data_IF_419934774993
#
_entry.id   IF_419934774993
#
_cell.length_a   1.000
_cell.length_b   1.000
_cell.length_c   1.000
_cell.angle_alpha   90.00
_cell.angle_beta   90.00
_cell.angle_gamma   90.00
#
_symmetry.space_group_name_H-M   'P 1'
#
loop_
_entity.id
_entity.type
_entity.pdbx_description
1 polymer ?
#
# COMPACT_ATOMS: atom_id res chain seq x y z
N UNK A 1 -21.71 -2.44 -7.33
CA UNK A 1 -22.63 -1.41 -6.49
C UNK A 1 -21.86 -0.26 -6.55
N UNK A 2 -20.81 0.19 -6.53
CA UNK A 2 -20.68 1.72 -6.49
C UNK A 2 -22.09 2.33 -7.50
N UNK A 3 -21.82 1.64 -8.84
CA UNK A 3 -22.78 2.43 -10.04
C UNK A 3 -24.26 2.69 -9.35
N UNK A 4 -24.83 1.69 -8.51
CA UNK A 4 -26.04 2.18 -8.21
C UNK A 4 -26.11 2.91 -6.89
N UNK A 5 -25.63 2.88 -5.84
CA UNK A 5 -25.03 3.67 -4.72
C UNK A 5 -25.29 5.36 -5.46
N UNK A 6 -24.33 5.79 -6.28
CA UNK A 6 -24.18 6.45 -6.92
C UNK A 6 -25.82 7.28 -7.51
N UNK A 7 -26.72 6.26 -8.20
CA UNK A 7 -27.44 6.39 -9.04
C UNK A 7 -28.69 6.71 -7.98
N UNK A 8 -28.59 6.04 -6.33
CA UNK A 8 -29.44 6.42 -5.25
C UNK A 8 -29.55 7.98 -5.08
N UNK A 9 -27.66 8.61 -4.95
CA UNK A 9 -27.53 9.29 -4.64
C UNK A 9 -27.97 10.56 -5.31
N UNK A 10 -28.04 10.30 -6.33
CA UNK A 10 -28.70 11.20 -7.49
C UNK A 10 -29.87 11.71 -7.58
N UNK A 11 -30.61 10.61 -7.54
CA UNK A 11 -31.94 10.48 -7.24
C UNK A 11 -32.43 11.52 -5.87
N UNK A 12 -31.86 11.37 -5.04
CA UNK A 12 -31.88 12.24 -3.67
C UNK A 12 -31.48 13.69 -3.67
N UNK A 13 -30.43 13.94 -5.04
CA UNK A 13 -30.84 15.34 -5.25
C UNK A 13 -28.78 15.87 -4.84
N UNK A 14 -28.62 14.68 -4.43
CA UNK A 14 -27.06 14.78 -4.26
C UNK A 14 -25.97 14.94 -5.81
N UNK A 15 -24.86 15.97 -5.51
CA UNK A 15 -24.18 16.10 -6.25
C UNK A 15 -22.49 15.08 -6.37
N UNK A 16 -22.76 13.82 -6.82
CA UNK A 16 -21.77 12.78 -6.60
C UNK A 16 -20.74 12.92 -8.32
N UNK A 17 -19.72 12.79 -7.63
CA UNK A 17 -18.60 12.44 -8.80
C UNK A 17 -18.72 11.51 -10.08
N UNK A 18 -18.55 11.62 -11.29
CA UNK A 18 -18.98 10.83 -12.64
C UNK A 18 -18.29 9.20 -12.08
N UNK A 19 -19.37 9.06 -12.49
CA UNK A 19 -19.17 6.78 -12.13
C UNK A 19 -18.05 6.40 -12.80
N UNK A 20 -17.58 7.36 -13.96
CA UNK A 20 -16.16 6.93 -14.90
C UNK A 20 -14.96 6.75 -14.09
N UNK A 21 -15.08 7.70 -12.67
CA UNK A 21 -13.81 7.73 -11.54
C UNK A 21 -13.67 6.59 -11.12
N UNK A 22 -14.72 5.58 -10.81
CA UNK A 22 -14.77 4.18 -10.28
C UNK A 22 -14.49 3.40 -10.73
N UNK A 23 -13.92 3.51 -12.28
CA UNK A 23 -13.53 2.52 -13.29
C UNK A 23 -11.77 2.85 -13.21
N UNK A 24 -11.54 3.68 -12.73
CA UNK A 24 -10.08 4.31 -12.35
C UNK A 24 -9.62 3.37 -10.97
N UNK A 25 -10.19 3.29 -9.76
CA UNK A 25 -10.45 2.82 -8.93
C UNK A 25 -10.56 1.04 -8.91
N UNK A 26 -11.63 0.57 -9.65
CA UNK A 26 -11.24 -0.99 -10.00
C UNK A 26 -10.06 -0.95 -10.25
N UNK A 27 -9.63 -0.53 -11.83
CA UNK A 27 -8.64 -0.96 -12.66
C UNK A 27 -7.40 -0.95 -11.64
N UNK A 28 -6.97 -0.05 -10.56
CA UNK A 28 -6.15 -0.18 -9.82
C UNK A 28 -6.39 -1.16 -8.35
N UNK A 29 -7.62 -1.64 -8.11
CA UNK A 29 -7.63 -2.85 -7.62
C UNK A 29 -7.55 -4.18 -7.74
N UNK A 30 -7.42 -4.19 -9.37
CA UNK A 30 -7.15 -5.14 -10.28
C UNK A 30 -5.82 -5.78 -10.55
N UNK A 31 -4.94 -4.82 -10.23
CA UNK A 31 -3.32 -4.63 -10.16
C UNK A 31 -2.96 -4.75 -8.38
N UNK A 32 -3.47 -4.01 -7.58
CA UNK A 32 -3.29 -4.54 -5.87
C UNK A 32 -3.80 -6.15 -6.04
N UNK A 33 -4.71 -7.10 -6.60
CA UNK A 33 -5.08 -7.73 -6.99
C UNK A 33 -4.26 -9.11 -7.69
N UNK A 34 -3.24 -8.22 -8.35
CA UNK A 34 -2.51 -9.17 -9.44
C UNK A 34 -3.26 -10.14 -10.73
N UNK A 35 -4.82 -9.38 -10.88
CA UNK A 35 -5.76 -9.34 -12.05
C UNK A 35 -6.25 -8.86 -13.00
N UNK A 36 -4.38 -8.28 -13.29
CA UNK A 36 -4.85 -7.03 -14.56
C UNK A 36 -4.92 -7.69 -16.06
N UNK A 37 -5.93 -7.78 -16.57
CA UNK A 37 -6.07 -8.15 -18.62
C UNK A 37 -4.58 -8.45 -18.83
N UNK A 38 -3.87 -7.15 -18.80
CA UNK A 38 -2.19 -7.32 -19.26
C UNK A 38 -1.70 -8.85 -19.32
N UNK A 39 -1.85 -9.39 -18.39
CA UNK A 39 -1.21 -10.47 -17.63
C UNK A 39 -2.06 -11.72 -18.47
N UNK A 40 -3.03 -11.66 -18.53
CA UNK A 40 -3.58 -12.54 -20.05
C UNK A 40 -3.29 -12.58 -21.19
N UNK A 41 -2.83 -13.51 -22.79
CA UNK A 41 -2.19 -12.98 -23.45
C UNK A 41 -2.46 -14.61 -24.36
N UNK A 42 -2.63 -14.52 -25.67
CA UNK A 42 -2.49 -15.02 -26.48
C UNK A 42 -1.62 -15.36 -27.67
N UNK A 43 -1.21 -16.65 -27.80
CA UNK A 43 0.25 -17.27 -28.58
C UNK A 43 -0.08 -18.51 -29.54
N UNK A 44 -0.15 -17.76 -30.86
CA UNK A 44 -0.12 -18.93 -31.89
C UNK A 44 1.05 -19.51 -31.80
N UNK A 45 1.01 -21.30 -31.35
CA UNK A 45 2.20 -22.01 -30.85
C UNK A 45 2.21 -23.06 -32.85
N UNK A 46 1.88 -22.35 -33.64
CA UNK A 46 1.91 -23.03 -34.85
C UNK A 46 0.92 -23.83 -35.30
N UNK A 47 -0.03 -24.38 -34.31
CA UNK A 47 -0.78 -25.03 -34.93
C UNK A 47 -2.16 -24.34 -33.93
N UNK A 48 -1.97 -24.02 -33.21
CA UNK A 48 -3.32 -23.29 -32.30
C UNK A 48 -3.07 -22.01 -31.53
N UNK A 49 -4.00 -21.31 -30.88
CA UNK A 49 -3.89 -20.42 -30.40
C UNK A 49 -4.01 -21.32 -28.55
N UNK A 50 -3.24 -20.73 -28.04
CA UNK A 50 -2.64 -20.86 -26.32
C UNK A 50 -3.01 -19.79 -25.56
N UNK A 51 -3.64 -19.81 -24.71
CA UNK A 51 -3.67 -19.09 -23.95
C UNK A 51 -2.40 -18.95 -22.62
N UNK A 52 -1.70 -17.67 -22.04
CA UNK A 52 -0.86 -17.91 -21.22
C UNK A 52 -1.02 -16.50 -20.53
N UNK A 53 -0.15 -16.64 -19.11
CA UNK A 53 -0.25 -15.81 -18.31
C UNK A 53 1.65 -15.36 -18.06
N UNK A 54 1.67 -13.94 -18.70
CA UNK A 54 2.56 -13.07 -17.51
C UNK A 54 2.79 -13.81 -16.20
N UNK A 55 4.25 -13.90 -15.74
CA UNK A 55 4.25 -13.55 -14.36
C UNK A 55 4.65 -12.28 -14.07
N UNK A 56 4.06 -12.03 -12.86
CA UNK A 56 4.00 -10.79 -12.00
C UNK A 56 5.30 -10.59 -11.09
N UNK A 57 5.71 -9.90 -10.89
CA UNK A 57 6.60 -9.46 -9.85
C UNK A 57 5.40 -8.52 -8.60
N UNK A 58 4.45 -8.27 -8.82
CA UNK A 58 3.25 -7.86 -7.44
C UNK A 58 3.68 -6.73 -6.92
N UNK A 59 4.48 -5.54 -7.98
CA UNK A 59 5.13 -4.45 -7.47
C UNK A 59 3.64 -3.27 -7.05
N UNK A 60 2.45 -3.82 -7.32
CA UNK A 60 1.51 -2.63 -7.27
C UNK A 60 0.68 -3.02 -5.54
N UNK A 61 1.21 -4.15 -5.21
CA UNK A 61 1.05 -4.25 -3.78
C UNK A 61 1.77 -3.98 -3.49
N UNK A 62 3.02 -4.13 -3.43
CA UNK A 62 4.77 -3.96 -2.74
C UNK A 62 4.70 -2.41 -2.17
N UNK A 63 4.23 -1.78 -3.19
CA UNK A 63 4.51 -0.22 -2.87
C UNK A 63 3.43 0.82 -2.28
N UNK A 64 2.28 0.24 -1.92
CA UNK A 64 1.11 0.76 -0.89
C UNK A 64 1.91 0.20 0.28
N UNK A 65 2.23 -0.70 0.65
CA UNK A 65 2.63 -1.81 1.67
C UNK A 65 3.61 -0.86 2.21
N UNK A 66 4.85 -0.36 1.50
CA UNK A 66 6.37 0.19 1.72
C UNK A 66 5.43 1.66 2.34
N UNK A 67 4.60 1.93 1.68
CA UNK A 67 4.17 3.72 1.70
C UNK A 67 3.31 3.83 3.40
N UNK A 68 2.53 2.99 3.45
CA UNK A 68 1.85 2.38 4.95
C UNK A 68 3.07 2.12 5.46
N UNK A 69 4.24 1.22 6.12
CA UNK A 69 4.89 1.29 6.34
C UNK A 69 5.75 2.25 7.12
N UNK A 70 5.86 3.35 5.82
CA UNK A 70 6.70 4.54 5.88
C UNK A 70 6.08 5.50 6.76
N UNK A 71 4.64 5.37 6.86
CA UNK A 71 4.16 6.51 7.12
C UNK A 71 3.50 6.38 8.60
N UNK A 72 2.79 5.11 8.50
CA UNK A 72 2.47 4.43 10.41
C UNK A 72 2.53 3.04 10.63
N UNK A 73 3.80 3.61 11.06
CA UNK A 73 4.60 2.30 11.73
C UNK A 73 3.90 2.31 13.25
N UNK A 74 5.25 1.41 14.48
CA UNK A 74 4.82 1.10 15.77
C UNK A 74 5.28 2.26 16.02
N UNK A 75 6.44 3.15 15.66
CA UNK A 75 7.04 4.52 16.53
C UNK A 75 6.08 5.64 15.75
N UNK A 76 4.97 5.61 15.16
CA UNK A 76 3.93 7.09 15.37
C UNK A 76 3.57 7.01 16.37
N UNK A 77 3.94 8.21 17.16
CA UNK A 77 2.67 8.77 18.55
C UNK A 77 1.79 9.46 18.18
N UNK A 78 0.75 9.28 18.70
CA UNK A 78 -0.61 10.65 18.67
C UNK A 78 -0.82 11.17 20.26
N UNK A 79 -0.24 12.01 20.57
CA UNK A 79 0.24 12.83 21.83
C UNK A 79 -0.74 13.64 22.24
N UNK A 80 -1.38 13.45 23.23
CA UNK A 80 -2.70 15.06 23.76
C UNK A 80 -2.54 14.81 25.12
N UNK A 81 -2.78 16.03 25.86
CA UNK A 81 -2.68 16.71 27.02
C UNK A 81 -2.73 14.97 28.19
N UNK A 82 -1.91 14.79 28.92
CA UNK A 82 -1.80 13.68 29.67
C UNK A 82 -2.83 13.03 30.35
N UNK A 83 -4.15 13.97 31.20
CA UNK A 83 -4.91 13.62 31.66
C UNK A 83 -6.33 12.88 30.47
N UNK A 84 -6.16 13.02 29.62
CA UNK A 84 -7.03 12.60 28.11
C UNK A 84 -6.35 11.40 27.70
N UNK A 85 -4.40 11.15 27.36
CA UNK A 85 -3.86 10.30 26.58
C UNK A 85 -4.23 8.89 27.03
N UNK A 86 -4.45 8.27 28.08
CA UNK A 86 -4.68 7.30 28.61
C UNK A 86 -6.10 6.93 27.69
N UNK A 87 -7.32 7.70 28.09
CA UNK A 87 -8.75 7.61 27.65
C UNK A 87 -8.48 7.33 25.89
N UNK A 88 -8.18 8.00 25.24
CA UNK A 88 -7.13 8.43 23.47
C UNK A 88 -6.92 6.80 23.22
N UNK A 89 -6.22 6.48 24.65
CA UNK A 89 -5.42 5.28 23.94
C UNK A 89 -5.97 4.11 24.03
N UNK A 90 -6.83 3.71 25.14
CA UNK A 90 -7.61 2.86 25.07
C UNK A 90 -9.18 2.51 24.15
N UNK A 91 -9.24 3.38 23.86
CA UNK A 91 -10.22 3.72 22.34
C UNK A 91 -9.29 3.18 21.05
N UNK A 92 -8.19 4.30 20.80
CA UNK A 92 -6.91 3.27 19.48
C UNK A 92 -6.68 2.06 19.74
N UNK A 93 -6.71 1.55 20.72
CA UNK A 93 -6.54 -0.15 21.40
C UNK A 93 -7.51 -0.85 20.79
N UNK A 94 -9.01 -0.48 21.74
CA UNK A 94 -9.92 -1.04 21.40
C UNK A 94 -10.29 -1.13 19.77
N UNK A 95 -10.02 0.04 18.91
CA UNK A 95 -10.01 -0.39 17.36
C UNK A 95 -9.19 -0.92 16.78
N UNK A 96 -8.28 -1.64 17.78
CA UNK A 96 -6.58 -1.99 16.91
C UNK A 96 -6.20 -1.40 15.81
N UNK A 97 -6.50 0.13 16.20
CA UNK A 97 -5.98 0.96 15.11
C UNK A 97 -4.80 0.73 14.93
N UNK A 98 -3.37 0.44 15.51
CA UNK A 98 -2.00 0.42 14.82
C UNK A 98 -1.83 -0.86 13.50
N UNK A 99 -2.47 -1.70 13.81
CA UNK A 99 -2.75 -2.59 12.70
C UNK A 99 -3.85 -1.66 11.55
N UNK A 100 -5.10 -1.90 12.33
CA UNK A 100 -5.84 -1.15 11.10
C UNK A 100 -5.80 -0.40 10.29
N UNK A 101 -5.18 1.03 10.90
CA UNK A 101 -4.97 2.05 10.26
C UNK A 101 -3.59 2.08 9.55
N UNK A 102 -2.76 1.46 9.69
CA UNK A 102 -1.62 1.11 8.67
C UNK A 102 -2.28 0.05 7.37
N UNK A 103 -3.25 -0.95 7.80
CA UNK A 103 -3.73 -1.79 6.30
C UNK A 103 -4.71 -0.53 5.74
N UNK A 104 -5.16 0.51 6.27
CA UNK A 104 -6.31 1.67 5.64
C UNK A 104 -5.38 2.27 4.92
N UNK A 105 -3.88 2.89 5.42
CA UNK A 105 -3.24 3.63 4.67
C UNK A 105 -2.23 3.13 3.28
N UNK A 106 -2.44 1.36 3.41
CA UNK A 106 -1.73 0.84 2.01
C UNK A 106 -3.05 0.65 1.28
N UNK A 107 -4.24 0.07 1.88
CA UNK A 107 -5.73 0.94 0.40
C UNK A 107 -5.77 1.80 0.09
N UNK A 108 -5.65 2.85 0.95
CA UNK A 108 -5.79 4.53 0.31
C UNK A 108 -4.27 4.63 -0.36
N UNK A 109 -3.28 4.25 -0.40
CA UNK A 109 -2.62 4.84 -1.00
C UNK A 109 -2.56 3.65 -3.04
N UNK A 110 -2.85 2.41 -2.50
CA UNK A 110 -3.60 1.45 -3.78
C UNK A 110 -4.37 2.09 -4.83
N UNK A 111 -5.60 2.40 -3.88
CA UNK A 111 -6.83 2.88 -4.36
C UNK A 111 -6.89 4.04 -4.71
N UNK A 112 -6.15 5.02 -3.88
CA UNK A 112 -6.33 6.46 -4.02
C UNK A 112 -6.67 6.77 -3.19
N UNK A 113 -8.02 6.66 -2.40
CA UNK A 113 -8.42 7.18 -1.00
C UNK A 113 -8.99 6.21 -0.06
N UNK A 114 -8.74 6.75 1.07
CA UNK A 114 -9.57 5.85 2.10
C UNK A 114 -10.03 6.86 3.58
N UNK A 115 -10.93 6.58 4.42
CA UNK A 115 -11.32 7.43 5.16
C UNK A 115 -11.18 6.22 6.56
N UNK A 116 -11.16 7.40 8.23
CA UNK A 116 -11.55 6.76 9.32
C UNK A 116 -12.80 7.40 9.15
N UNK A 117 -13.97 6.62 9.76
CA UNK A 117 -15.49 7.66 10.29
C UNK A 117 -15.59 6.24 11.79
N UNK A 118 -15.88 7.37 12.30
CA UNK A 118 -16.18 7.10 13.94
C UNK A 118 -17.68 7.61 14.06
N UNK A 119 -17.95 6.60 15.10
CA UNK A 119 -19.25 6.19 15.84
C UNK A 119 -19.55 5.92 17.16
N UNK A 120 -20.50 6.15 17.83
CA UNK A 120 -21.01 5.03 19.13
C UNK A 120 -21.77 3.54 18.32
N UNK A 121 -22.01 3.16 19.40
CA UNK A 121 -22.42 1.87 18.72
C UNK A 121 -23.61 2.31 20.20
N UNK A 122 -24.41 0.85 20.38
CA UNK A 122 -25.29 1.00 21.39
C UNK A 122 -25.24 0.81 22.98
N UNK A 123 -23.50 0.70 22.63
CA UNK A 123 -23.47 -0.22 24.47
C UNK A 123 -22.13 1.47 24.53
N UNK A 124 -22.03 2.62 23.87
CA UNK A 124 -21.52 3.46 23.88
C UNK A 124 -20.04 3.52 24.03
N UNK A 125 -19.75 2.91 22.94
CA UNK A 125 -17.96 2.27 22.74
C UNK A 125 -17.85 3.04 21.56
N UNK A 126 -16.71 3.37 21.50
CA UNK A 126 -16.47 4.42 20.39
C UNK A 126 -15.69 3.95 19.18
N UNK A 127 -16.03 3.10 18.19
CA UNK A 127 -15.76 2.95 17.23
C UNK A 127 -15.38 3.55 15.73
N UNK A 128 -13.97 2.79 15.06
CA UNK A 128 -13.23 2.97 14.23
C UNK A 128 -13.56 2.24 13.00
N UNK A 129 -14.60 2.91 11.81
CA UNK A 129 -14.43 1.65 10.92
C UNK A 129 -13.69 2.61 9.69
N UNK A 130 -12.96 1.41 8.92
CA UNK A 130 -11.94 1.54 7.99
C UNK A 130 -12.01 1.56 6.69
N UNK A 131 -12.66 2.56 5.99
CA UNK A 131 -13.26 2.58 4.45
C UNK A 131 -12.77 2.82 3.52
N UNK A 132 -12.31 2.14 2.15
CA UNK A 132 -11.44 1.69 0.93
C UNK A 132 -12.24 2.78 0.00
N UNK A 133 -11.44 3.33 -1.27
CA UNK A 133 -11.95 4.19 -2.15
C UNK A 133 -13.47 3.70 -2.51
N UNK A 134 -13.67 2.33 -3.15
CA UNK A 134 -14.85 1.97 -3.63
C UNK A 134 -16.41 2.08 -3.16
N UNK A 135 -15.86 2.57 -1.72
CA UNK A 135 -16.97 2.88 0.05
C UNK A 135 -17.33 4.00 -0.46
N UNK A 136 -16.58 4.89 -1.08
CA UNK A 136 -16.58 6.20 -0.10
C UNK A 136 -16.67 7.22 -1.37
N UNK A 137 -18.14 8.08 -1.11
CA UNK A 137 -18.94 8.91 -2.55
C UNK A 137 -18.82 10.42 -1.76
N UNK A 138 -18.02 10.83 -2.45
CA UNK A 138 -17.88 12.45 -1.74
C UNK A 138 -19.17 13.26 -2.52
N UNK A 139 -19.90 14.24 -1.11
CA UNK A 139 -21.54 14.73 -1.67
C UNK A 139 -20.83 16.08 -2.06
N UNK A 140 -19.96 16.67 -1.01
CA UNK A 140 -19.77 18.24 -1.15
C UNK A 140 -18.20 18.13 -0.71
N UNK A 141 -17.63 18.93 -1.25
CA UNK A 141 -16.17 19.46 -1.12
C UNK A 141 -15.84 21.08 -1.89
N UNK A 142 -15.42 21.62 -0.98
CA UNK A 142 -14.72 22.86 -1.25
C UNK A 142 -13.24 23.06 -1.30
N UNK A 143 -12.69 23.49 -2.30
CA UNK A 143 -10.81 23.51 -2.37
C UNK A 143 -10.36 22.01 -2.32
N UNK A 144 -10.80 20.76 -3.10
CA UNK A 144 -10.55 19.63 -2.36
C UNK A 144 -10.50 18.92 -1.39
N UNK A 145 -11.16 19.90 -0.30
CA UNK A 145 -11.75 19.27 0.91
C UNK A 145 -12.89 18.85 1.01
N UNK A 146 -13.08 17.34 1.32
CA UNK A 146 -14.59 16.77 1.41
C UNK A 146 -15.22 17.54 2.61
N UNK A 147 -16.45 17.79 2.67
CA UNK A 147 -17.45 18.56 3.72
C UNK A 147 -18.31 17.74 4.03
N UNK A 148 -18.62 17.29 2.77
CA UNK A 148 -19.88 16.29 3.18
C UNK A 148 -19.63 14.48 2.06
N UNK A 149 -19.88 13.65 2.57
CA UNK A 149 -19.06 12.17 2.08
C UNK A 149 -20.56 11.23 2.94
N UNK A 150 -20.78 10.02 1.52
CA UNK A 150 -21.22 9.09 2.20
C UNK A 150 -20.82 7.60 1.72
N UNK A 151 -20.91 7.05 2.95
CA UNK A 151 -19.93 5.52 2.93
C UNK A 151 -21.06 4.52 2.69
N UNK A 152 -20.06 3.56 2.34
CA UNK A 152 -21.14 2.21 1.86
C UNK A 152 -20.43 1.00 2.55
N UNK A 153 -21.40 0.65 3.40
CA UNK A 153 -20.55 -0.89 3.74
C UNK A 153 -21.02 -2.01 3.18
N UNK A 154 -21.00 -3.81 2.98
CA UNK A 154 -21.25 -4.85 2.38
C UNK A 154 -21.02 -5.72 3.38
N UNK A 155 -22.40 -6.17 3.60
CA UNK A 155 -22.66 -7.29 4.32
C UNK A 155 -23.28 -8.85 3.94
N UNK A 156 -23.44 -10.15 4.67
CA UNK A 156 -23.82 -10.99 4.17
C UNK A 156 -23.10 -11.68 3.08
N UNK A 157 -24.05 -13.00 2.40
CA UNK A 157 -23.43 -13.70 1.62
C UNK A 157 -24.14 -13.82 0.47
N UNK A 158 -24.16 -14.79 -0.66
CA UNK A 158 -25.09 -15.24 -1.82
C UNK A 158 -25.96 -14.15 -2.45
N UNK A 159 -26.74 -14.40 -1.98
CA UNK A 159 -28.37 -13.59 -2.50
C UNK A 159 -28.98 -12.43 -1.14
N UNK A 160 -28.48 -13.02 -0.02
CA UNK A 160 -28.18 -12.29 1.22
C UNK A 160 -27.00 -11.36 1.41
N UNK A 161 -27.13 -10.38 0.46
CA UNK A 161 -26.01 -9.20 0.24
C UNK A 161 -27.18 -8.39 1.17
N UNK A 162 -26.42 -6.79 1.68
CA UNK A 162 -27.25 -6.38 2.40
C UNK A 162 -25.37 -5.02 2.11
N UNK A 163 -26.52 -3.50 1.79
CA UNK A 163 -25.91 -2.68 1.62
C UNK A 163 -26.19 -1.30 2.48
N UNK A 164 -25.08 -0.80 3.90
CA UNK A 164 -25.65 0.03 4.53
C UNK A 164 -24.63 1.18 4.17
N UNK A 165 -25.60 2.39 3.82
CA UNK A 165 -25.25 3.60 3.83
C UNK A 165 -24.83 4.75 4.94
N UNK A 166 -24.15 5.19 4.49
CA UNK A 166 -23.98 6.53 6.21
C UNK A 166 -23.36 7.73 5.30
N UNK A 167 -24.77 9.10 5.45
CA UNK A 167 -24.34 9.92 4.89
C UNK A 167 -24.27 11.06 5.86
N UNK A 168 -22.99 11.58 5.59
CA UNK A 168 -22.61 12.93 6.76
C UNK A 168 -22.60 14.48 6.02
N UNK A 169 -23.56 14.90 6.22
CA UNK A 169 -23.30 16.10 5.92
C UNK A 169 -23.62 17.62 6.66
N UNK A 170 -23.57 18.52 6.14
CA UNK A 170 -23.93 19.89 7.38
C UNK A 170 -25.36 20.41 7.37
N UNK A 171 -26.00 20.63 8.11
CA UNK A 171 -27.77 21.29 8.39
C UNK A 171 -27.27 22.86 8.36
N UNK A 172 -28.25 23.51 8.71
CA UNK A 172 -28.23 24.75 8.18
C UNK A 172 -27.62 25.21 9.49
N UNK A 173 -27.07 24.59 10.51
CA UNK A 173 -26.68 25.14 11.61
C UNK A 173 -25.11 25.04 11.70
N UNK A 174 -24.40 24.50 10.77
CA UNK A 174 -23.26 23.68 10.65
C UNK A 174 -22.88 22.90 11.18
N UNK A 175 -23.77 22.11 11.63
CA UNK A 175 -23.83 20.92 12.60
C UNK A 175 -23.57 19.98 11.85
N UNK A 176 -22.92 18.57 11.89
CA UNK A 176 -22.94 17.17 10.72
C UNK A 176 -24.45 16.48 11.82
N UNK A 177 -24.85 16.13 10.24
CA UNK A 177 -25.75 15.38 10.54
C UNK A 177 -25.97 14.02 9.96
N UNK A 178 -25.71 12.75 10.66
CA UNK A 178 -25.92 11.74 9.93
C UNK A 178 -26.84 10.59 9.49
N UNK A 179 -26.95 10.60 7.96
CA UNK A 179 -28.58 9.62 7.77
C UNK A 179 -28.34 8.66 6.63
N UNK A 180 -29.02 7.70 7.18
CA UNK A 180 -28.47 5.88 7.37
C UNK A 180 -29.61 5.56 7.01
N UNK A 181 -29.19 4.48 5.48
CA UNK A 181 -30.19 4.06 4.42
C UNK A 181 -29.70 2.49 4.21
N UNK A 182 -30.91 1.84 4.54
CA UNK A 182 -29.96 0.44 4.36
C UNK A 182 -30.62 -0.27 2.64
N UNK A 183 -29.86 -0.97 2.44
CA UNK A 183 -30.49 -1.48 1.03
C UNK A 183 -29.72 -2.95 0.83
N UNK A 184 -31.13 -3.96 0.35
CA UNK A 184 -30.79 -5.30 -0.47
C UNK A 184 -30.58 -5.63 -1.50
N UNK A 185 -29.52 -5.69 -1.73
CA UNK A 185 -28.77 -5.98 -2.98
C UNK A 185 -29.08 -7.39 -3.59
N UNK A 186 -29.65 -7.39 -4.71
CA UNK A 186 -30.20 -8.35 -5.64
C UNK A 186 -29.55 -7.65 -6.90
N UNK A 187 -28.92 -9.11 -7.51
CA UNK A 187 -27.64 -9.01 -8.48
C UNK A 187 -27.08 -7.79 -8.70
N UNK A 188 -26.78 -6.81 -9.83
CA UNK A 188 -26.41 -5.38 -9.24
C UNK A 188 -27.56 -4.08 -9.33
N UNK A 189 -28.58 -4.79 -8.58
CA UNK A 189 -29.78 -4.17 -8.13
C UNK A 189 -29.76 -3.62 -6.60
N UNK A 190 -30.01 -2.50 -6.31
CA UNK A 190 -30.15 -1.97 -4.84
C UNK A 190 -31.80 -1.66 -4.12
N UNK A 191 -32.19 -2.20 -3.75
CA UNK A 191 -33.50 -2.15 -3.18
C UNK A 191 -33.42 -2.31 -1.66
N UNK A 192 -33.65 -0.63 -1.46
CA UNK A 192 -33.95 0.15 -0.63
C UNK A 192 -35.02 -0.63 0.78
N UNK A 193 -34.62 -1.17 1.74
CA UNK A 193 -35.41 -1.49 2.67
C UNK A 193 -35.32 -0.77 4.07
N UNK A 194 -36.06 -1.31 5.10
CA UNK A 194 -36.22 -0.53 5.88
C UNK A 194 -34.68 -0.64 7.29
N UNK A 195 -34.43 0.17 8.00
CA UNK A 195 -33.49 0.13 8.71
C UNK A 195 -33.41 -1.00 9.64
N UNK A 196 -31.95 -1.80 10.03
CA UNK A 196 -32.39 -2.84 11.47
C UNK A 196 -32.55 -2.51 12.32
N UNK A 197 -33.45 -2.70 13.49
CA UNK A 197 -33.64 -2.47 14.97
C UNK A 197 -32.64 -1.75 15.87
N UNK A 198 -33.16 -0.85 15.89
CA UNK A 198 -32.17 0.27 16.83
C UNK A 198 -31.03 1.19 16.01
N UNK A 199 -31.05 1.58 14.46
CA UNK A 199 -31.17 2.13 13.78
C UNK A 199 -31.31 3.00 13.70
N UNK A 200 -31.19 4.56 14.06
CA UNK A 200 -31.94 5.81 13.84
C UNK A 200 -31.87 6.45 12.15
N UNK A 201 -33.04 6.76 11.56
CA UNK A 201 -33.16 7.27 10.18
C UNK A 201 -32.20 8.44 9.77
N UNK A 202 -32.23 9.27 10.99
CA UNK A 202 -31.07 10.50 10.99
C UNK A 202 -30.90 10.92 12.53
N UNK A 203 -29.55 10.88 12.84
CA UNK A 203 -28.99 10.90 13.74
C UNK A 203 -27.98 12.84 14.03
N UNK A 204 -28.52 13.99 14.60
CA UNK A 204 -27.29 15.16 14.84
C UNK A 204 -26.53 14.55 15.79
N UNK A 205 -25.20 14.83 15.43
CA UNK A 205 -24.18 14.79 16.18
C UNK A 205 -24.18 16.03 17.21
N UNK A 206 -24.89 16.79 17.08
CA UNK A 206 -24.61 18.19 17.60
C UNK A 206 -23.25 19.29 17.49
N UNK A 207 -21.94 18.58 16.84
CA UNK A 207 -20.70 18.46 16.27
C UNK A 207 -20.51 19.47 14.84
N UNK A 208 -20.11 20.69 15.08
CA UNK A 208 -19.50 21.30 14.15
C UNK A 208 -17.96 20.06 13.18
N UNK A 209 -18.03 19.49 14.02
CA UNK A 209 -16.60 18.12 14.01
C UNK A 209 -17.37 16.95 12.91
N UNK A 210 -16.21 17.03 11.65
CA UNK A 210 -16.86 15.72 10.99
C UNK A 210 -16.34 14.34 12.20
N UNK A 211 -17.40 13.38 12.08
CA UNK A 211 -17.15 12.07 12.28
C UNK A 211 -16.51 11.18 11.40
N UNK A 212 -15.60 11.87 10.50
CA UNK A 212 -15.13 11.02 9.60
C UNK A 212 -13.49 11.76 9.03
N UNK A 213 -12.41 11.10 8.82
CA UNK A 213 -11.27 11.71 8.09
C UNK A 213 -11.06 10.55 6.60
N UNK A 214 -10.28 11.66 5.78
CA UNK A 214 -10.24 11.27 4.13
C UNK A 214 -8.68 11.12 4.26
N UNK A 215 -8.42 10.23 4.19
CA UNK A 215 -7.13 9.74 3.67
C UNK A 215 -6.43 9.65 2.18
N UNK A 216 -5.75 10.38 1.46
CA UNK A 216 -5.26 10.01 0.26
C UNK A 216 -3.82 10.27 -0.07
N UNK A 217 -3.36 9.85 -0.78
CA UNK A 217 -1.82 10.08 -1.67
C UNK A 217 -2.02 11.64 -1.69
N UNK A 218 -1.02 12.16 -1.23
CA UNK A 218 -0.77 14.01 -1.60
C UNK A 218 -0.39 14.07 -2.84
N UNK A 219 -0.75 13.67 -3.90
CA UNK A 219 -0.74 13.90 -5.47
C UNK A 219 -1.82 14.49 -5.59
N UNK A 220 -1.74 15.18 -7.07
CA UNK A 220 -3.01 15.90 -7.72
C UNK A 220 -3.52 15.02 -8.83
N UNK A 221 -4.94 14.70 -8.24
CA UNK A 221 -5.66 13.90 -9.48
C UNK A 221 -5.61 14.46 -10.63
N UNK A 222 -4.75 14.27 -11.24
CA UNK A 222 -4.55 14.63 -12.79
C UNK A 222 -5.07 14.25 -14.07
N UNK A 223 -6.34 12.94 -12.96
CA UNK A 223 -6.91 11.79 -14.25
C UNK A 223 -8.65 12.70 -14.36
N UNK A 224 -8.76 13.57 -13.17
CA UNK A 224 -10.14 14.72 -13.09
C UNK A 224 -9.70 15.54 -11.77
N UNK A 225 -9.45 16.67 -12.27
CA UNK A 225 -8.83 17.45 -11.45
C UNK A 225 -10.11 18.60 -10.76
N UNK A 226 -11.54 17.69 -10.99
CA UNK A 226 -12.55 18.63 -10.20
C UNK A 226 -12.85 17.62 -9.25
N UNK A 227 -12.15 16.47 -9.50
CA UNK A 227 -12.55 15.00 -7.91
C UNK A 227 -11.81 15.27 -6.82
N UNK A 228 -12.28 15.40 -5.89
CA UNK A 228 -11.82 15.17 -4.53
C UNK A 228 -11.39 14.48 -4.37
N UNK A 229 -11.43 13.23 -4.78
CA UNK A 229 -11.23 12.07 -4.08
C UNK A 229 -9.48 11.57 -5.14
N UNK A 230 -8.56 11.38 -4.15
CA UNK A 230 -6.99 11.14 -5.10
C UNK A 230 -7.29 10.10 -5.45
N UNK A 231 -6.03 10.06 -6.20
CA UNK A 231 -5.12 8.48 -7.60
C UNK A 231 -4.48 7.20 -6.60
N UNK A 232 -4.57 6.27 -6.86
CA UNK A 232 -3.58 5.36 -6.73
C UNK A 232 -1.92 6.48 -6.78
N UNK A 233 -1.06 5.71 -5.54
CA UNK A 233 0.46 6.17 -5.88
C UNK A 233 0.69 5.76 -7.13
N UNK A 234 0.29 4.55 -7.77
CA UNK A 234 1.27 4.09 -9.26
C UNK A 234 -0.07 4.24 -10.09
N UNK A 235 -1.02 5.18 -10.01
CA UNK A 235 -1.64 6.05 -11.29
C UNK A 235 -1.00 5.94 -12.47
N UNK A 236 0.59 7.11 -12.14
CA UNK A 236 1.04 7.65 -13.43
C UNK A 236 2.01 6.18 -13.35
N UNK A 237 2.41 5.12 -13.14
CA UNK A 237 3.56 4.78 -13.25
C UNK A 237 2.75 3.12 -14.14
N UNK A 238 1.28 2.65 -13.97
CA UNK A 238 1.16 1.62 -14.69
C UNK A 238 1.41 1.42 -15.98
N UNK A 239 1.93 1.65 -16.51
CA UNK A 239 2.94 1.86 -18.05
C UNK A 239 4.43 1.05 -17.52
N UNK A 240 5.02 1.42 -16.50
CA UNK A 240 6.38 1.10 -15.98
C UNK A 240 5.79 -0.18 -15.18
N UNK A 241 4.91 -0.44 -14.36
CA UNK A 241 4.64 -1.95 -14.10
C UNK A 241 4.17 -2.86 -14.98
N UNK A 242 3.51 -2.86 -16.55
CA UNK A 242 3.41 -3.26 -17.08
C UNK A 242 5.01 -3.87 -18.15
N UNK A 243 5.84 -2.68 -18.17
CA UNK A 243 7.07 -2.60 -18.91
C UNK A 243 7.91 -3.77 -17.68
N UNK A 244 8.35 -3.46 -15.70
CA UNK A 244 8.76 -4.75 -15.30
C UNK A 244 8.20 -6.14 -15.49
N UNK A 245 6.86 -5.75 -15.21
CA UNK A 245 6.31 -7.67 -15.43
C UNK A 245 6.41 -8.16 -16.94
N UNK A 246 6.79 -7.24 -17.59
CA UNK A 246 7.07 -8.10 -18.64
C UNK A 246 8.90 -8.80 -18.99
N UNK A 247 9.45 -7.72 -18.27
CA UNK A 247 10.78 -8.19 -18.06
C UNK A 247 11.24 -9.22 -17.32
N UNK A 248 10.15 -9.34 -16.37
CA UNK A 248 10.23 -10.57 -15.28
C UNK A 248 10.00 -11.70 -16.04
N UNK A 249 8.71 -11.61 -16.53
CA UNK A 249 8.07 -12.50 -17.54
C UNK A 249 8.61 -13.55 -18.33
N UNK A 250 9.73 -12.51 -19.22
CA UNK A 250 10.95 -12.66 -20.45
C UNK A 250 12.30 -13.18 -19.28
N UNK A 251 12.27 -13.16 -18.36
CA UNK A 251 13.57 -13.67 -17.55
C UNK A 251 13.20 -14.64 -17.12
N UNK A 252 12.02 -14.81 -16.36
CA UNK A 252 11.55 -16.73 -16.36
C UNK A 252 11.36 -17.67 -17.13
N UNK A 253 10.78 -17.32 -18.85
CA UNK A 253 10.86 -17.54 -19.81
C UNK A 253 12.52 -18.14 -20.30
N UNK A 254 13.72 -16.99 -20.57
CA UNK A 254 14.71 -17.72 -20.23
C UNK A 254 14.96 -19.27 -19.49
N UNK A 255 14.62 -19.20 -18.48
CA UNK A 255 15.15 -20.64 -18.00
C UNK A 255 14.03 -21.84 -18.36
N UNK A 256 12.80 -21.01 -18.59
CA UNK A 256 12.19 -22.29 -19.23
C UNK A 256 12.38 -22.78 -20.32
N UNK A 257 12.94 -21.69 -21.32
CA UNK A 257 13.22 -22.23 -23.10
C UNK A 257 14.48 -22.10 -23.30
N UNK A 258 15.40 -21.95 -22.17
CA UNK A 258 16.72 -22.43 -22.16
C UNK A 258 17.23 -23.60 -21.63
N UNK A 259 16.24 -24.44 -21.27
CA UNK A 259 16.20 -26.08 -20.59
C UNK A 259 17.26 -26.91 -22.26
N UNK A 260 17.97 -27.34 -21.84
CA UNK A 260 18.64 -28.37 -22.69
C UNK A 260 17.80 -29.21 -23.45
N UNK A 261 18.02 -29.12 -24.64
CA UNK A 261 17.44 -29.86 -25.38
C UNK A 261 18.10 -30.74 -25.90
N UNK A 262 17.69 -32.16 -26.52
CA UNK A 262 18.26 -33.37 -27.09
C UNK A 262 17.41 -33.78 -28.43
N UNK A 263 17.71 -33.38 -29.59
CA UNK A 263 16.91 -33.67 -30.91
C UNK A 263 17.56 -35.27 -30.99
N UNK A 264 17.17 -36.13 -31.33
CA UNK A 264 16.86 -37.90 -31.78
C UNK A 264 16.32 -37.76 -33.04
N UNK A 265 16.98 -38.21 -33.77
CA UNK A 265 16.00 -39.31 -35.05
C UNK A 265 15.08 -39.92 -34.48
N UNK A 266 13.73 -39.74 -35.01
CA UNK A 266 12.73 -41.03 -34.55
C UNK A 266 13.22 -42.53 -34.46
N UNK A 267 14.29 -42.67 -35.70
CA UNK A 267 14.21 -44.31 -35.91
C UNK A 267 15.06 -44.63 -34.41
N UNK A 268 15.57 -43.52 -33.76
CA UNK A 268 16.69 -43.70 -32.55
C UNK A 268 16.26 -43.94 -31.18
N UNK A 269 14.68 -42.71 -31.59
CA UNK A 269 13.90 -43.42 -30.41
C UNK A 269 13.05 -44.36 -30.30
N UNK A 270 13.36 -45.35 -31.37
CA UNK A 270 12.32 -46.76 -31.17
C UNK A 270 12.74 -48.05 -30.32
N UNK A 271 11.80 -48.26 -29.60
CA UNK A 271 11.65 -49.16 -28.38
C UNK A 271 12.73 -50.52 -28.58
N UNK A 272 13.76 -50.61 -27.99
CA UNK A 272 14.49 -51.79 -28.16
C UNK A 272 13.36 -52.86 -27.08
N UNK A 273 12.79 -54.24 -27.96
CA UNK A 273 12.97 -55.36 -27.11
C UNK A 273 14.11 -56.02 -26.62
N UNK A 274 13.71 -56.23 -25.51
CA UNK A 274 14.81 -56.65 -24.25
C UNK A 274 14.61 -58.47 -24.43
N UNK A 275 15.18 -59.73 -23.97
CA UNK A 275 15.13 -60.87 -24.39
C UNK A 275 13.49 -61.29 -23.28
N UNK A 276 13.07 -60.39 -22.67
CA UNK A 276 11.91 -60.76 -22.13
C UNK A 276 10.35 -60.24 -22.65
N UNK A 277 10.80 -59.90 -24.22
CA UNK A 277 9.94 -59.20 -24.83
C UNK A 277 9.34 -57.77 -24.03
N UNK A 278 9.71 -57.17 -23.01
CA UNK A 278 9.84 -56.35 -22.55
C UNK A 278 10.29 -54.73 -23.53
N UNK A 279 9.04 -54.14 -23.66
CA UNK A 279 9.81 -52.90 -24.48
C UNK A 279 10.13 -51.78 -23.86
N UNK A 280 11.22 -51.29 -23.80
CA UNK A 280 12.16 -50.16 -22.94
C UNK A 280 12.07 -49.51 -24.04
N UNK A 281 11.67 -48.19 -23.55
CA UNK A 281 11.87 -46.61 -24.62
C UNK A 281 13.75 -46.57 -24.55
N UNK A 282 14.40 -46.49 -25.42
CA UNK A 282 15.81 -46.22 -25.24
C UNK A 282 15.99 -44.51 -24.64
N UNK A 283 14.69 -43.88 -24.69
CA UNK A 283 14.64 -42.61 -23.72
C UNK A 283 13.21 -42.84 -23.19
N UNK A 284 13.02 -42.08 -21.82
CA UNK A 284 11.75 -42.36 -21.24
C UNK A 284 10.79 -41.14 -21.74
N UNK A 285 10.08 -41.21 -21.59
CA UNK A 285 8.89 -40.27 -22.38
C UNK A 285 8.35 -38.83 -21.44
N UNK A 286 9.12 -39.40 -20.02
CA UNK A 286 9.11 -38.44 -18.93
C UNK A 286 9.96 -37.67 -18.94
N UNK A 287 11.08 -38.07 -20.12
CA UNK A 287 12.20 -36.74 -20.23
C UNK A 287 11.99 -35.98 -21.11
N UNK A 288 12.03 -34.85 -20.36
CA UNK A 288 11.11 -33.74 -21.22
C UNK A 288 12.58 -33.10 -22.00
N UNK A 289 13.59 -33.68 -22.17
CA UNK A 289 14.97 -32.85 -22.49
C UNK A 289 15.26 -33.52 -24.31
N UNK A 290 14.50 -34.80 -24.41
CA UNK A 290 14.55 -35.36 -25.70
C UNK A 290 13.13 -34.55 -26.46
N UNK A 291 13.56 -34.23 -27.82
CA UNK A 291 12.93 -34.53 -28.84
C UNK A 291 12.68 -35.30 -29.97
N UNK A 292 12.05 -36.69 -30.67
CA UNK A 292 12.42 -37.05 -31.70
C UNK A 292 11.75 -36.51 -33.05
N UNK A 293 12.28 -36.45 -34.23
CA UNK A 293 12.25 -35.35 -34.87
C UNK A 293 11.92 -36.73 -36.09
N UNK A 294 11.14 -36.88 -36.95
CA UNK A 294 10.27 -37.53 -38.17
C UNK A 294 10.92 -36.36 -39.35
N UNK A 295 12.13 -37.32 -40.41
CA UNK A 295 12.63 -36.36 -41.59
C UNK A 295 13.92 -36.22 -41.47
N UNK A 296 14.33 -35.98 -40.64
CA UNK A 296 16.19 -35.90 -40.14
C UNK A 296 16.72 -37.25 -41.12
N UNK A 297 17.64 -37.08 -42.13
CA UNK A 297 18.43 -37.55 -42.73
C UNK A 297 19.84 -38.32 -41.36
N UNK A 298 19.61 -40.00 -41.66
CA UNK A 298 20.65 -41.16 -41.38
C UNK A 298 21.57 -40.39 -40.60
N UNK A 299 22.17 -39.52 -41.30
CA UNK A 299 23.41 -38.73 -40.84
C UNK A 299 23.93 -37.95 -40.10
N UNK A 300 22.30 -37.34 -39.59
CA UNK A 300 22.37 -36.35 -38.91
C UNK A 300 22.41 -37.16 -37.22
N UNK A 301 23.70 -37.25 -36.34
CA UNK A 301 23.63 -38.00 -35.10
C UNK A 301 22.57 -36.80 -34.14
N UNK A 302 22.63 -37.31 -33.05
CA UNK A 302 22.17 -37.04 -32.05
C UNK A 302 22.59 -35.32 -31.42
N UNK A 303 21.79 -34.31 -31.71
CA UNK A 303 21.97 -33.05 -31.77
C UNK A 303 21.85 -32.53 -30.32
N UNK A 304 22.33 -32.08 -29.53
CA UNK A 304 22.32 -31.49 -28.46
C UNK A 304 22.33 -29.79 -28.65
N UNK A 305 21.12 -28.82 -28.16
CA UNK A 305 20.88 -27.74 -28.43
C UNK A 305 20.79 -26.99 -26.93
N UNK A 306 22.11 -26.58 -26.53
CA UNK A 306 22.33 -25.95 -25.04
C UNK A 306 22.37 -24.21 -25.32
N UNK A 307 21.38 -23.67 -24.91
CA UNK A 307 21.45 -22.07 -25.29
C UNK A 307 21.91 -21.48 -24.08
N UNK A 308 22.58 -20.35 -24.25
CA UNK A 308 23.36 -19.51 -23.05
C UNK A 308 22.31 -18.72 -22.40
N UNK A 309 21.93 -18.52 -21.22
CA UNK A 309 21.34 -18.18 -20.34
C UNK A 309 21.84 -16.59 -20.18
N UNK A 310 20.83 -15.53 -20.86
CA UNK A 310 21.12 -13.93 -20.75
C UNK A 310 20.58 -13.57 -19.45
N UNK A 311 21.36 -14.42 -18.49
CA UNK A 311 21.11 -14.22 -17.27
C UNK A 311 21.77 -12.48 -16.48
N UNK A 312 22.66 -12.04 -17.24
CA UNK A 312 23.44 -10.37 -16.57
C UNK A 312 22.64 -9.13 -17.21
N UNK A 313 22.18 -9.72 -18.49
CA UNK A 313 21.22 -8.71 -19.68
C UNK A 313 20.09 -8.68 -18.65
N UNK A 314 19.51 -9.57 -18.31
CA UNK A 314 18.06 -9.15 -17.97
C UNK A 314 18.27 -8.68 -16.75
N UNK A 315 19.41 -8.90 -15.38
CA UNK A 315 19.64 -8.38 -14.59
C UNK A 315 19.94 -6.73 -14.65
N UNK A 316 20.52 -6.42 -15.57
CA UNK A 316 20.71 -4.87 -16.33
C UNK A 316 19.03 -3.94 -16.53
N UNK A 317 18.26 -4.99 -17.07
CA UNK A 317 16.99 -4.50 -17.81
C UNK A 317 16.25 -4.30 -16.49
N UNK A 318 16.05 -5.45 -15.84
CA UNK A 318 15.54 -5.59 -14.33
C UNK A 318 15.89 -4.60 -13.81
N UNK A 319 16.91 -4.13 -13.11
CA UNK A 319 17.33 -3.14 -12.03
C UNK A 319 16.78 -2.10 -12.75
N UNK A 320 17.15 -1.67 -14.20
CA UNK A 320 16.27 -0.55 -14.58
C UNK A 320 14.98 -0.31 -14.51
N UNK A 321 13.93 -1.41 -14.96
CA UNK A 321 12.76 -1.02 -15.02
C UNK A 321 12.35 -1.08 -13.50
N UNK A 322 12.85 -1.77 -12.10
CA UNK A 322 12.37 -1.15 -10.58
C UNK A 322 12.70 -0.19 -10.26
N UNK A 323 13.95 0.37 -10.35
CA UNK A 323 14.46 1.79 -10.19
C UNK A 323 13.68 3.22 -10.84
N UNK A 324 12.80 2.67 -12.25
CA UNK A 324 11.98 3.67 -12.46
C UNK A 324 10.87 3.61 -11.98
N UNK A 325 10.52 2.83 -12.15
CA UNK A 325 9.01 2.32 -11.07
C UNK A 325 8.99 2.93 -9.90
N UNK A 326 10.46 2.48 -9.17
CA UNK A 326 10.43 3.25 -7.64
C UNK A 326 10.46 4.72 -7.57
N UNK A 327 10.88 5.40 -8.93
CA UNK A 327 11.18 6.83 -8.89
C UNK A 327 9.92 7.52 -9.26
N UNK A 328 9.08 7.08 -10.30
CA UNK A 328 7.75 7.47 -10.43
C UNK A 328 6.54 6.91 -9.66
N UNK A 329 6.52 5.88 -8.25
CA UNK A 329 5.93 5.92 -7.23
C UNK A 329 6.28 7.00 -6.31
N UNK A 330 7.62 7.41 -6.06
CA UNK A 330 8.34 8.32 -4.82
C UNK A 330 9.10 7.82 -3.91
N UNK A 331 9.14 6.76 -4.03
CA UNK A 331 10.38 6.03 -3.39
C UNK A 331 11.88 6.33 -3.47
N UNK A 332 11.96 7.08 -4.82
CA UNK A 332 13.25 7.17 -5.19
C UNK A 332 14.01 5.91 -6.09
N UNK A 333 15.05 6.19 -6.84
CA UNK A 333 15.56 5.12 -7.91
C UNK A 333 16.33 4.50 -7.25
N UNK A 334 16.85 3.97 -6.35
CA UNK A 334 17.66 3.16 -5.17
C UNK A 334 16.54 2.26 -4.40
N UNK A 335 15.30 2.74 -3.91
CA UNK A 335 14.34 1.71 -3.13
C UNK A 335 14.76 0.51 -3.09
N UNK A 336 14.28 0.40 -4.59
CA UNK A 336 15.05 -1.36 -4.67
C UNK A 336 15.88 -2.21 -4.98
N UNK A 337 17.24 -1.32 -4.63
CA UNK A 337 18.63 -1.54 -5.33
C UNK A 337 18.56 -3.00 -4.65
N UNK A 338 18.95 -4.53 -5.15
CA UNK A 338 19.54 -5.71 -4.33
C UNK A 338 20.96 -4.87 -4.39
N UNK A 339 21.38 -4.43 -4.43
CA UNK A 339 23.25 -4.14 -4.25
C UNK A 339 23.50 -3.97 -2.66
N UNK A 340 22.62 -4.47 -1.84
CA UNK A 340 23.37 -3.64 -0.21
C UNK A 340 25.01 -4.20 -0.53
N UNK A 341 26.15 -3.58 -0.67
CA UNK A 341 27.38 -4.32 -0.53
C UNK A 341 28.34 -3.14 -0.74
N UNK A 342 28.11 -1.97 -0.91
CA UNK A 342 28.98 -0.78 -0.47
C UNK A 342 29.03 0.26 0.53
N UNK A 343 30.26 0.32 0.95
CA UNK A 343 30.20 1.00 1.73
C UNK A 343 29.66 2.95 1.61
N UNK A 344 28.52 2.78 1.69
CA UNK A 344 28.28 4.34 1.00
C UNK A 344 28.67 5.41 1.94
N UNK A 345 28.90 6.39 1.07
CA UNK A 345 29.41 7.79 2.38
C UNK A 345 27.72 8.49 2.92
N UNK A 346 27.98 8.88 3.75
CA UNK A 346 26.43 9.58 4.57
C UNK A 346 26.19 10.80 3.62
N UNK A 347 26.69 10.98 3.02
CA UNK A 347 26.26 12.04 2.14
C UNK A 347 25.79 11.81 0.62
N UNK A 348 26.10 10.49 0.37
CA UNK A 348 25.68 9.74 -0.74
C UNK A 348 24.32 9.11 -0.19
N UNK A 349 23.91 8.55 0.59
CA UNK A 349 22.79 8.40 1.17
C UNK A 349 21.77 9.25 1.56
N UNK A 350 22.80 10.37 2.14
CA UNK A 350 21.51 11.56 2.17
C UNK A 350 20.84 11.78 1.06
N UNK A 351 22.13 11.97 -0.19
CA UNK A 351 21.37 12.67 -1.71
C UNK A 351 20.65 11.55 -1.98
N UNK A 352 20.61 10.55 -2.33
CA UNK A 352 19.76 9.27 -3.11
C UNK A 352 18.84 8.92 -2.00
N UNK A 353 18.50 9.43 -0.45
CA UNK A 353 17.06 9.58 0.19
C UNK A 353 16.47 10.41 0.32
N UNK A 354 16.80 11.91 -0.38
CA UNK A 354 16.15 13.05 -0.23
C UNK A 354 14.83 13.00 -1.05
N UNK A 355 14.83 12.25 -2.20
CA UNK A 355 13.55 12.23 -3.00
C UNK A 355 12.15 11.53 -1.68
N UNK A 356 12.39 10.59 -1.61
CA UNK A 356 11.75 9.39 -0.89
C UNK A 356 11.71 10.31 0.36
N UNK A 357 12.68 11.32 1.06
CA UNK A 357 12.60 12.21 2.46
C UNK A 357 11.07 13.61 1.72
N UNK A 358 11.16 14.13 1.14
CA UNK A 358 10.67 14.64 0.37
C UNK A 358 9.44 14.70 0.46
N UNK A 359 9.43 13.16 -0.51
CA UNK A 359 8.12 12.94 -0.78
C UNK A 359 7.22 12.13 0.76
N UNK A 360 8.00 11.78 1.39
CA UNK A 360 7.34 11.25 2.72
C UNK A 360 7.02 12.46 3.54
N UNK A 361 7.60 13.62 3.75
CA UNK A 361 6.98 14.45 4.21
C UNK A 361 6.05 15.17 3.76
N UNK A 362 6.05 15.51 2.65
CA UNK A 362 4.60 16.06 1.66
C UNK A 362 3.67 15.00 1.74
N UNK A 363 3.34 13.14 2.31
CA UNK A 363 2.15 12.96 2.29
C UNK A 363 1.81 12.48 4.01
N UNK A 364 3.08 12.68 4.83
CA UNK A 364 2.93 13.32 6.45
C UNK A 364 2.18 13.92 6.36
N UNK A 365 2.08 15.56 5.43
CA UNK A 365 1.26 16.52 5.68
C UNK A 365 -0.40 16.08 5.79
N UNK A 366 -1.19 15.39 4.71
CA UNK A 366 -2.19 14.48 4.73
C UNK A 366 -3.01 13.96 6.18
N UNK A 367 -1.95 12.74 6.02
CA UNK A 367 -1.93 12.10 7.41
C UNK A 367 -1.78 12.38 8.92
N UNK A 368 -1.28 13.75 8.83
CA UNK A 368 -1.56 14.92 9.96
C UNK A 368 -2.37 15.05 10.55
N UNK A 369 -3.27 16.00 9.19
CA UNK A 369 -4.69 16.49 9.36
C UNK A 369 -5.79 15.30 9.74
N UNK A 370 -5.68 14.40 9.06
CA UNK A 370 -6.40 12.89 9.10
C UNK A 370 -6.34 12.21 10.59
N UNK A 371 -5.28 12.18 11.04
CA UNK A 371 -5.18 11.84 12.36
C UNK A 371 -5.24 12.69 13.47
N UNK A 372 -5.02 13.86 13.51
CA UNK A 372 -5.77 15.06 14.27
C UNK A 372 -7.24 15.05 14.45
N UNK A 373 -7.93 15.09 13.06
CA UNK A 373 -9.71 14.98 12.94
C UNK A 373 -9.82 13.89 13.48
N UNK A 374 -9.43 12.72 13.65
CA UNK A 374 -9.76 11.76 14.03
C UNK A 374 -9.56 11.63 16.25
N UNK A 375 -8.43 12.15 16.23
CA UNK A 375 -8.59 12.16 17.52
C UNK A 375 -9.71 13.66 17.79
N UNK A 376 -10.05 14.75 16.58
CA UNK A 376 -10.80 15.35 17.34
C UNK A 376 -12.28 14.82 17.73
N UNK A 377 -12.58 13.55 16.43
CA UNK A 377 -14.08 13.14 16.88
C UNK A 377 -14.24 12.20 17.70
N UNK A 378 -13.23 11.74 18.32
CA UNK A 378 -13.04 10.68 19.23
C UNK A 378 -13.11 11.90 20.46
N UNK A 379 -12.51 12.53 20.61
CA UNK A 379 -13.05 13.51 21.69
C UNK A 379 -14.47 14.33 21.43
N UNK A 380 -14.61 14.73 20.65
CA UNK A 380 -16.46 14.77 20.58
C UNK A 380 -17.26 13.94 20.71
N UNK A 381 -16.74 12.65 20.54
CA UNK A 381 -17.61 11.29 20.66
C UNK A 381 -17.96 11.24 22.41
N UNK A 382 -16.43 11.50 23.12
CA UNK A 382 -16.41 11.39 24.41
C UNK A 382 -17.23 12.56 25.31
N UNK A 383 -17.47 13.53 24.70
CA UNK A 383 -17.46 14.55 25.28
C UNK A 383 -16.44 15.34 26.39
N UNK A 384 -14.95 14.75 25.44
CA UNK A 384 -13.91 15.79 25.80
C UNK A 384 -13.50 16.79 24.89
N UNK A 385 -12.72 17.95 25.86
CA UNK A 385 -12.05 18.77 25.18
C UNK A 385 -10.67 18.58 25.31
N UNK A 386 -10.13 18.64 23.54
CA UNK A 386 -8.43 18.30 23.51
C UNK A 386 -8.24 19.60 22.37
N UNK A 387 -7.07 20.44 23.15
CA UNK A 387 -6.90 21.56 22.70
C UNK A 387 -5.38 21.22 22.03
N UNK A 388 -4.66 20.34 22.68
CA UNK A 388 -2.97 19.91 21.81
C UNK A 388 -2.52 18.77 21.37
N UNK A 389 -2.81 18.04 19.98
CA UNK A 389 -2.72 17.44 19.31
C UNK A 389 -1.40 17.06 18.48
N UNK A 390 -0.49 16.66 19.14
CA UNK A 390 0.94 16.73 18.48
C UNK A 390 0.78 14.77 18.17
N UNK A 391 1.72 15.36 16.76
CA UNK A 391 1.21 13.57 15.44
C UNK A 391 3.10 13.37 15.51
N UNK A 392 3.79 12.93 15.75
CA UNK A 392 5.04 12.63 16.18
C UNK A 392 5.33 11.34 14.44
N UNK A 393 6.01 11.55 13.76
CA UNK A 393 6.18 10.30 12.60
C UNK A 393 7.81 10.24 13.28
N UNK A 394 7.48 9.26 12.57
CA UNK A 394 9.15 8.26 12.93
C UNK A 394 10.17 8.84 11.60
N UNK A 395 11.09 9.65 11.98
CA UNK A 395 12.16 10.55 11.05
C UNK A 395 13.22 9.15 11.37
N UNK A 396 13.41 8.55 11.89
CA UNK A 396 14.62 7.63 11.71
C UNK A 396 14.61 6.39 10.84
N UNK A 397 13.60 6.32 10.21
CA UNK A 397 14.08 5.40 8.69
C UNK A 397 14.84 6.01 7.72
N UNK A 398 15.10 7.22 7.80
CA UNK A 398 15.82 8.19 6.57
C UNK A 398 16.62 8.66 7.33
N UNK A 399 17.01 9.05 8.61
CA UNK A 399 18.17 9.49 9.36
C UNK A 399 19.09 8.78 9.58
N UNK A 400 20.51 8.42 8.65
CA UNK A 400 21.70 8.02 9.28
C UNK A 400 21.79 8.27 10.59
N UNK A 401 21.40 7.81 11.61
CA UNK A 401 21.58 7.66 13.27
C UNK A 401 22.86 7.93 13.61
N UNK A 402 23.90 7.35 12.76
CA UNK A 402 25.01 7.23 12.68
C UNK A 402 25.78 8.66 12.71
N UNK A 403 25.50 9.26 11.21
CA UNK A 403 25.89 10.42 10.60
C UNK A 403 25.02 11.80 11.63
N UNK A 404 24.27 11.32 12.22
CA UNK A 404 23.38 12.63 13.09
C UNK A 404 24.12 12.17 14.68
N UNK A 405 24.59 11.48 14.86
CA UNK A 405 25.10 11.33 16.28
C UNK A 405 26.56 11.93 16.56
N UNK A 406 27.53 11.42 14.88
CA UNK A 406 28.40 12.27 14.56
C UNK A 406 28.37 13.76 14.94
N UNK A 407 27.07 14.38 14.02
CA UNK A 407 27.00 15.85 14.03
C UNK A 407 26.67 16.49 15.59
N UNK A 408 25.90 15.41 16.36
CA UNK A 408 25.08 16.30 17.56
C UNK A 408 26.47 16.05 18.27
N UNK A 409 27.58 15.10 18.56
CA UNK A 409 29.25 14.85 19.20
C UNK A 409 29.75 16.44 18.82
N UNK A 410 29.70 16.92 17.50
CA UNK A 410 30.64 17.65 16.83
C UNK A 410 29.76 18.81 17.73
N UNK A 411 28.36 19.22 17.28
CA UNK A 411 27.99 20.26 18.17
C UNK A 411 28.34 20.34 19.64
N UNK A 412 28.37 19.27 20.01
CA UNK A 412 28.73 19.34 21.47
C UNK A 412 30.61 19.47 21.93
N UNK A 413 31.22 19.06 20.94
CA UNK A 413 32.37 19.54 21.06
C UNK A 413 32.71 21.36 20.74
N UNK A 414 31.81 21.78 19.87
CA UNK A 414 31.86 23.24 19.30
C UNK A 414 31.35 24.15 20.57
N UNK A 415 30.67 23.51 21.45
CA UNK A 415 30.09 24.34 22.71
C UNK A 415 28.34 24.94 22.36
N UNK A 416 27.69 24.18 20.82
CA UNK A 416 26.45 24.82 20.60
C UNK A 416 25.42 24.02 21.48
N UNK A 417 25.68 22.86 21.66
CA UNK A 417 24.87 22.08 22.54
C UNK A 417 25.28 21.23 23.92
N UNK A 418 24.49 20.90 24.93
CA UNK A 418 24.99 20.32 26.33
C UNK A 418 25.08 18.92 26.15
N UNK A 419 25.74 17.89 26.71
CA UNK A 419 25.93 16.98 26.66
C UNK A 419 24.92 15.89 27.16
N UNK A 420 23.72 16.66 27.89
CA UNK A 420 22.47 16.17 28.77
C UNK A 420 21.44 15.90 27.30
N UNK A 421 21.54 16.58 26.36
CA UNK A 421 20.49 16.72 25.32
C UNK A 421 20.70 15.63 24.09
N UNK A 422 22.05 15.15 24.23
CA UNK A 422 23.06 14.01 23.41
C UNK A 422 21.88 12.67 23.75
N UNK A 423 22.14 12.78 25.41
CA UNK A 423 21.57 11.00 26.11
C UNK A 423 19.87 11.57 26.16
N UNK A 424 18.90 12.70 26.16
CA UNK A 424 17.38 13.07 25.74
C UNK A 424 17.13 12.35 24.54
N UNK A 425 17.97 12.72 23.67
CA UNK A 425 17.56 12.82 21.73
C UNK A 425 17.97 11.01 21.60
N UNK A 426 18.73 10.38 22.32
CA UNK A 426 19.69 9.06 21.71
C UNK A 426 19.55 8.00 22.80
N UNK A 427 18.99 8.34 23.83
CA UNK A 427 18.90 7.54 24.98
C UNK A 427 17.44 7.23 25.42
N UNK A 428 16.23 8.12 24.90
CA UNK A 428 15.38 8.37 25.29
C UNK A 428 15.17 8.74 26.86
N UNK A 429 16.08 8.98 27.38
CA UNK A 429 16.20 9.83 29.18
C UNK A 429 15.17 10.53 29.13
N UNK A 430 14.33 11.29 30.48
CA UNK A 430 13.89 12.54 30.49
C UNK A 430 14.99 13.35 30.55
N UNK A 431 14.68 14.77 30.78
CA UNK A 431 15.80 15.98 30.72
C UNK A 431 16.18 16.31 32.28
N UNK A 432 15.75 15.45 33.08
CA UNK A 432 16.22 15.55 34.72
C UNK A 432 17.33 14.42 34.85
N UNK A 433 16.88 13.07 34.59
CA UNK A 433 17.88 11.72 34.14
C UNK A 433 18.76 12.20 33.32
N UNK A 434 18.65 12.64 32.47
CA UNK A 434 19.81 13.18 31.42
C UNK A 434 21.06 14.08 32.26
N UNK A 435 20.56 14.40 32.85
CA UNK A 435 21.26 16.22 33.39
C UNK A 435 21.83 15.75 34.21
N UNK A 436 21.34 14.85 35.26
CA UNK A 436 21.64 13.60 36.45
C UNK A 436 23.22 13.03 36.35
N UNK A 437 22.60 12.45 35.13
CA UNK A 437 23.61 11.74 34.51
C UNK A 437 24.78 12.24 33.54
N UNK A 438 24.89 12.85 33.48
CA UNK A 438 25.74 13.88 32.78
C UNK A 438 26.93 14.21 34.10
N UNK A 439 26.35 14.66 34.63
CA UNK A 439 27.04 15.43 36.08
C UNK A 439 27.83 14.19 36.78
N UNK A 440 27.01 12.48 36.94
CA UNK A 440 27.83 11.71 37.72
C UNK A 440 29.56 11.27 36.74
N UNK A 441 29.22 11.44 35.35
CA UNK A 441 30.23 11.62 34.33
C UNK A 441 31.41 12.28 34.62
N UNK A 442 30.90 13.47 35.02
CA UNK A 442 32.16 14.53 35.09
C UNK A 442 33.06 14.12 36.45
N UNK A 443 32.92 13.45 37.03
CA UNK A 443 33.50 12.65 38.64
C UNK A 443 34.13 11.53 37.89
N UNK A 444 34.43 10.96 37.01
CA UNK A 444 34.95 10.09 36.79
C UNK A 444 36.17 10.31 35.52
N UNK A 445 37.28 10.79 35.95
CA UNK A 445 38.47 10.96 34.94
C UNK A 445 38.59 9.65 34.33
N UNK A 446 38.73 10.01 33.14
CA UNK A 446 39.20 8.89 32.01
C UNK A 446 40.77 9.03 31.96
N UNK A 447 41.56 8.28 32.69
CA UNK A 447 42.73 8.45 32.53
C UNK A 447 42.75 7.64 30.83
N UNK A 448 43.16 8.19 30.11
CA UNK A 448 43.50 7.66 28.66
C UNK A 448 45.34 7.10 29.18
N UNK A 449 45.55 5.61 29.23
CA UNK A 449 46.96 5.14 29.53
C UNK A 449 47.35 5.09 28.15
N UNK A 450 48.38 5.30 27.56
CA UNK A 450 49.17 5.30 26.52
C UNK A 450 49.27 4.02 25.46
#
# INVERSE_FOLDING_TARGET
MSKGILQYLKREGYDVPDANFYSYIKLWRRWDQGKTAFHAYRVYNGSKHVNKTRKTMGMAKRIPEDWAYLLLNEKVEIVVNENQQESLNAVLDANNFRVRGNQLIDLAFALGTGAFVEFKDKEDNINIDYIRADMIFPLRYENNEITACAFASESGNGDNRYVYLNIHEKNERGQYVIKNVYFKKQNDTLQQIDLPEGIEEEINTQSEIPLFQIIKPNIVNNIDLDNPMGISVYANAVDQMEGLDLVYDSYCNEFQLGKKRIVVPVKMARVQMDEDGITKPMFDYNDTEFYAISGVDEGMGIKEINMSIRAADHETGFKTALNVLAKKCGLGDTYYDFEAGGVKTATEIVSEESDLFRNLKKHELILRQALTGLVQAVATLKGLNIDDIAINFDDSIIEDTGAEKERFLQEIRDGVRQKWEYRVRFFGETEEEAKANVVSETDNTWVFAE
#
